data_IF_992372784389
#
_entry.id   IF_992372784389
#
_cell.length_a   1.000
_cell.length_b   1.000
_cell.length_c   1.000
_cell.angle_alpha   90.00
_cell.angle_beta   90.00
_cell.angle_gamma   90.00
#
_symmetry.space_group_name_H-M   'P 1'
#
loop_
_entity.id
_entity.type
_entity.pdbx_description
1 polymer ?
#
# COMPACT_ATOMS: atom_id res chain seq x y z
N UNK A 1 -18.09 -14.56 -8.95
CA UNK A 1 -17.94 -15.50 -7.75
C UNK A 1 -17.73 -15.36 -6.16
N UNK A 2 -17.66 -15.58 -5.56
CA UNK A 2 -17.32 -15.22 -4.32
C UNK A 2 -16.21 -14.61 -3.93
N UNK A 3 -15.57 -14.26 -3.34
CA UNK A 3 -14.62 -13.67 -2.95
C UNK A 3 -13.79 -13.60 -1.54
N UNK A 4 -12.98 -13.88 -0.53
CA UNK A 4 -13.04 -13.04 0.45
C UNK A 4 -11.42 -12.03 -0.06
N UNK A 5 -11.98 -10.87 1.23
CA UNK A 5 -11.61 -9.62 1.45
C UNK A 5 -10.82 -9.93 2.82
N UNK A 6 -9.75 -9.36 3.29
CA UNK A 6 -9.17 -9.01 4.73
C UNK A 6 -9.01 -7.52 4.81
N UNK A 7 -9.45 -6.80 5.65
CA UNK A 7 -9.01 -5.63 5.89
C UNK A 7 -7.81 -5.27 7.85
N UNK A 8 -6.75 -5.40 7.20
CA UNK A 8 -6.00 -4.66 8.26
C UNK A 8 -6.35 -3.03 9.07
N UNK A 9 -6.00 -3.23 10.13
CA UNK A 9 -6.65 -2.10 11.15
C UNK A 9 -5.86 -1.05 11.97
N UNK A 10 -5.92 0.03 12.00
CA UNK A 10 -5.50 -0.05 13.61
C UNK A 10 -6.16 -0.78 14.75
N UNK A 11 -5.75 -0.52 15.87
CA UNK A 11 -6.29 -1.35 16.98
C UNK A 11 -6.45 0.44 18.34
N UNK A 12 -6.10 0.85 17.77
CA UNK A 12 -6.32 2.37 18.86
C UNK A 12 -7.73 2.81 19.58
N UNK A 13 -8.50 2.14 18.98
CA UNK A 13 -10.20 2.92 19.33
C UNK A 13 -10.68 1.04 19.46
N UNK A 14 -12.03 0.79 18.04
CA UNK A 14 -13.07 0.02 18.43
C UNK A 14 -12.19 -1.41 18.08
N UNK A 15 -11.21 -1.78 17.03
CA UNK A 15 -10.89 -2.47 16.11
C UNK A 15 -10.08 -3.81 17.32
N UNK A 16 -10.26 -5.00 16.94
CA UNK A 16 -9.41 -5.97 17.64
C UNK A 16 -8.46 -6.60 16.77
N UNK A 17 -8.63 -5.98 15.40
CA UNK A 17 -7.60 -6.96 14.73
C UNK A 17 -7.52 -7.26 12.79
N UNK A 18 -7.90 -8.16 12.83
CA UNK A 18 -8.24 -7.87 11.12
C UNK A 18 -9.27 -8.67 10.84
N UNK A 19 -9.87 -7.93 10.26
CA UNK A 19 -11.52 -8.41 9.68
C UNK A 19 -11.62 -9.27 8.41
N UNK A 20 -12.56 -10.26 8.06
CA UNK A 20 -12.73 -10.87 6.79
C UNK A 20 -14.21 -10.41 6.66
N UNK A 21 -14.32 -10.37 5.11
CA UNK A 21 -15.60 -10.26 4.41
C UNK A 21 -15.71 -10.76 3.26
N UNK A 22 -16.89 -10.82 2.69
CA UNK A 22 -16.86 -11.53 1.27
C UNK A 22 -17.50 -10.49 0.30
N UNK A 23 -16.16 -10.48 -0.92
CA UNK A 23 -17.51 -9.75 -2.07
C UNK A 23 -17.35 -10.41 -3.31
N UNK A 24 -19.21 -9.99 -3.89
CA UNK A 24 -19.47 -10.78 -4.74
C UNK A 24 -20.64 -9.83 -5.66
N UNK A 25 -20.41 -9.49 -7.20
CA UNK A 25 -20.70 -9.14 -7.53
C UNK A 25 -20.87 -6.82 -7.01
N UNK A 26 -19.74 -6.53 -6.80
CA UNK A 26 -20.23 -5.59 -6.16
C UNK A 26 -21.08 -5.42 -4.99
N UNK A 27 -21.55 -6.48 -4.30
CA UNK A 27 -21.75 -7.00 -2.67
C UNK A 27 -21.05 -7.34 -1.87
N UNK A 28 -21.03 -6.51 -0.53
CA UNK A 28 -20.06 -6.75 0.41
C UNK A 28 -20.91 -7.80 1.56
N UNK A 29 -20.53 -8.59 2.41
CA UNK A 29 -21.04 -9.04 3.64
C UNK A 29 -20.88 -8.66 4.59
N UNK A 30 -21.53 -8.58 5.82
CA UNK A 30 -21.09 -8.31 7.19
C UNK A 30 -19.63 -8.67 7.62
N UNK A 31 -18.78 -7.83 8.40
CA UNK A 31 -17.70 -8.48 8.34
C UNK A 31 -17.42 -8.56 9.71
N UNK A 32 -17.27 -10.21 9.72
CA UNK A 32 -16.44 -10.84 10.75
C UNK A 32 -14.89 -10.46 11.48
N UNK A 33 -15.07 -10.69 12.66
CA UNK A 33 -13.42 -10.63 13.07
C UNK A 33 -12.41 -11.73 12.72
N UNK A 34 -11.92 -11.90 12.39
CA UNK A 34 -10.62 -13.34 11.53
C UNK A 34 -9.92 -13.61 12.52
N UNK A 35 -8.80 -12.71 13.01
CA UNK A 35 -7.77 -12.77 13.32
C UNK A 35 -7.68 -11.86 14.57
N UNK A 36 -7.58 -11.93 15.59
CA UNK A 36 -7.50 -10.87 17.01
C UNK A 36 -6.13 -10.44 16.91
N UNK A 37 -5.81 -9.60 16.78
CA UNK A 37 -4.36 -8.89 16.56
C UNK A 37 -4.14 -7.61 16.66
N UNK A 38 -2.60 -6.71 17.32
CA UNK A 38 -2.70 -5.95 17.32
C UNK A 38 -1.64 -4.81 16.52
N UNK A 39 -2.39 -3.81 16.07
CA UNK A 39 -1.96 -2.87 14.87
C UNK A 39 -1.85 -3.91 13.70
N UNK A 40 -2.35 -4.93 12.75
CA UNK A 40 -2.48 -5.19 11.61
C UNK A 40 -2.49 -4.75 10.65
N UNK A 41 -1.97 -3.04 10.63
CA UNK A 41 -2.06 -2.12 9.70
C UNK A 41 -1.38 -2.32 7.84
N UNK A 42 -0.84 -3.31 7.77
CA UNK A 42 -0.62 -4.24 6.38
C UNK A 42 -0.52 -5.65 6.12
N UNK A 43 -1.04 -6.09 4.92
CA UNK A 43 -1.15 -7.27 5.00
C UNK A 43 -0.79 -7.96 3.87
N UNK A 44 0.16 -8.66 3.77
CA UNK A 44 0.41 -9.60 2.25
C UNK A 44 -0.18 -11.25 2.31
N UNK A 45 -0.08 -11.49 0.84
CA UNK A 45 -0.31 -13.04 0.43
C UNK A 45 1.05 -13.15 0.82
N UNK A 46 0.67 -14.94 1.45
CA UNK A 46 2.22 -15.66 1.20
C UNK A 46 1.80 -17.40 0.79
N UNK A 47 1.61 -17.68 -0.31
CA UNK A 47 0.93 -18.83 -0.54
C UNK A 47 -0.59 -18.69 -0.08
N UNK A 48 -1.54 -19.52 0.37
CA UNK A 48 -2.55 -19.89 1.56
C UNK A 48 -2.53 -18.80 2.61
N UNK A 49 -1.64 -18.35 3.18
CA UNK A 49 -1.72 -17.98 4.73
C UNK A 49 -1.68 -16.07 4.17
N UNK A 50 -1.90 -15.64 5.49
CA UNK A 50 -1.64 -13.56 5.41
C UNK A 50 -0.26 -13.70 6.28
N UNK A 51 0.09 -12.78 6.20
CA UNK A 51 1.34 -12.29 6.58
C UNK A 51 0.90 -10.58 7.51
N UNK A 52 0.71 -10.27 8.37
CA UNK A 52 0.59 -8.76 9.20
C UNK A 52 1.73 -8.62 9.41
N UNK A 53 1.49 -7.24 9.57
CA UNK A 53 2.74 -6.22 10.32
C UNK A 53 2.16 -6.46 11.80
N UNK A 54 2.57 -6.87 13.05
CA UNK A 54 2.41 -6.97 14.12
C UNK A 54 2.72 -6.04 15.45
N UNK A 55 2.46 -5.27 16.20
CA UNK A 55 2.63 -5.02 18.02
C UNK A 55 2.83 -6.15 18.95
N UNK A 56 3.86 -6.13 19.58
CA UNK A 56 3.81 -6.99 20.39
C UNK A 56 4.52 -6.28 21.89
N UNK A 57 3.78 -6.82 22.94
CA UNK A 57 4.37 -6.04 24.47
C UNK A 57 6.29 -6.09 24.47
N UNK A 58 6.74 -6.72 24.08
CA UNK A 58 8.27 -6.38 23.48
C UNK A 58 8.75 -5.57 22.36
N UNK A 59 7.73 -4.99 21.49
CA UNK A 59 8.07 -4.64 20.32
C UNK A 59 7.31 -5.20 18.97
N UNK A 60 7.94 -4.71 18.24
CA UNK A 60 6.90 -4.93 16.87
C UNK A 60 7.56 -5.82 15.84
N UNK A 61 6.61 -6.71 14.97
CA UNK A 61 7.22 -7.44 13.75
C UNK A 61 6.51 -7.91 12.77
N UNK A 62 6.21 -9.19 12.26
CA UNK A 62 5.56 -9.71 11.77
C UNK A 62 4.91 -11.39 12.54
N UNK A 63 3.60 -11.62 12.24
CA UNK A 63 2.87 -12.98 12.54
C UNK A 63 2.18 -13.47 10.88
N UNK A 64 2.39 -14.53 10.99
CA UNK A 64 2.16 -15.41 9.91
C UNK A 64 0.45 -16.15 10.45
N UNK A 65 -0.35 -16.11 9.49
CA UNK A 65 -1.79 -16.06 9.99
C UNK A 65 -2.20 -17.30 9.20
N UNK A 66 -2.70 -18.58 9.45
CA UNK A 66 -3.95 -19.37 8.83
C UNK A 66 -4.54 -19.18 8.28
N UNK A 67 -5.75 -19.82 6.95
CA UNK A 67 -6.46 -19.66 6.75
C UNK A 67 -7.77 -19.69 7.68
N UNK A 68 -7.83 -20.42 8.71
CA UNK A 68 -8.84 -20.15 10.24
C UNK A 68 -8.69 -18.87 10.82
N UNK A 69 -7.70 -17.74 10.55
CA UNK A 69 -7.01 -17.05 11.53
C UNK A 69 -5.97 -17.06 12.36
N UNK A 70 -5.37 -18.01 12.51
CA UNK A 70 -5.07 -18.24 13.73
C UNK A 70 -3.13 -17.78 13.61
N UNK A 71 -3.06 -17.28 14.12
CA UNK A 71 -1.23 -16.93 14.79
C UNK A 71 -0.71 -18.27 14.45
N UNK A 72 0.36 -18.62 13.67
CA UNK A 72 0.94 -20.13 13.22
C UNK A 72 1.83 -19.63 13.57
N UNK A 73 2.92 -18.86 13.35
CA UNK A 73 4.20 -18.07 13.39
C UNK A 73 4.29 -16.77 13.84
N UNK A 74 5.47 -16.07 14.02
CA UNK A 74 5.48 -14.35 14.58
C UNK A 74 7.09 -14.49 15.02
N UNK A 75 7.55 -13.53 14.22
CA UNK A 75 9.40 -12.85 14.50
C UNK A 75 8.85 -11.34 14.92
N UNK A 76 9.49 -11.19 16.01
CA UNK A 76 9.85 -9.57 16.93
C UNK A 76 11.14 -9.30 16.37
N UNK A 77 11.33 -7.73 15.70
CA UNK A 77 12.91 -7.66 15.30
C UNK A 77 12.31 -6.18 14.90
N UNK A 78 11.80 -5.34 15.84
CA UNK A 78 11.81 -3.67 15.41
C UNK A 78 11.24 -3.36 16.77
N UNK A 79 11.01 -2.15 16.97
CA UNK A 79 10.64 -1.06 17.70
C UNK A 79 9.68 -0.67 17.68
N UNK A 80 8.91 -0.42 16.79
CA UNK A 80 7.71 0.13 15.96
C UNK A 80 7.33 -0.46 15.06
N UNK A 81 5.91 -0.87 14.76
CA UNK A 81 5.11 -1.51 13.73
C UNK A 81 5.66 -0.89 12.22
N UNK A 82 6.11 -1.54 11.39
CA UNK A 82 6.35 -1.31 9.71
C UNK A 82 4.85 -1.04 9.31
N UNK A 83 4.83 0.04 8.25
CA UNK A 83 3.63 0.69 8.07
C UNK A 83 3.06 -0.53 6.58
N UNK A 84 4.24 -0.88 5.98
CA UNK A 84 4.02 -1.79 4.82
C UNK A 84 4.71 -2.89 5.28
N UNK A 85 4.05 -4.22 4.56
CA UNK A 85 4.74 -5.87 4.43
C UNK A 85 4.61 -6.02 2.66
N UNK A 86 5.03 -6.94 2.07
CA UNK A 86 4.95 -7.79 0.67
C UNK A 86 5.84 -9.07 0.51
N UNK A 87 5.25 -10.10 0.05
CA UNK A 87 6.01 -10.78 -0.82
C UNK A 87 6.40 -11.03 -1.81
N UNK A 88 7.30 -11.86 -2.17
CA UNK A 88 8.35 -11.88 -3.71
C UNK A 88 8.99 -13.45 -3.13
N UNK A 89 8.68 -14.24 -4.09
CA UNK A 89 9.75 -15.33 -4.39
C UNK A 89 10.18 -15.83 -2.99
N UNK A 90 9.10 -15.73 -2.03
CA UNK A 90 9.07 -16.75 -0.51
C UNK A 90 9.63 -15.95 0.59
N UNK A 91 10.25 -14.82 -0.28
CA UNK A 91 10.58 -13.44 1.15
C UNK A 91 9.70 -13.08 1.38
N UNK A 92 9.96 -12.16 2.66
CA UNK A 92 8.53 -11.40 3.04
C UNK A 92 9.77 -10.01 3.39
N UNK A 93 9.19 -8.92 2.78
CA UNK A 93 9.67 -7.64 2.87
C UNK A 93 8.86 -6.78 3.73
N UNK A 94 9.72 -6.02 4.84
CA UNK A 94 8.73 -4.21 5.35
C UNK A 94 9.54 -3.41 5.12
N UNK A 95 8.69 -2.47 5.22
CA UNK A 95 9.27 -0.85 5.34
C UNK A 95 8.76 -0.38 6.85
N UNK A 96 9.38 0.31 7.81
CA UNK A 96 9.19 0.72 9.11
C UNK A 96 9.87 2.49 8.40
N UNK A 97 8.22 3.24 8.88
CA UNK A 97 8.41 4.35 8.51
C UNK A 97 9.30 5.67 9.79
N UNK A 98 8.84 4.52 10.99
CA UNK A 98 9.42 5.62 12.30
C UNK A 98 10.87 5.25 12.09
N UNK A 99 11.27 4.07 11.92
CA UNK A 99 12.46 3.78 12.48
C UNK A 99 13.71 3.99 11.06
N UNK A 100 12.60 4.26 10.18
CA UNK A 100 13.55 4.43 8.66
C UNK A 100 14.39 3.27 7.89
N UNK A 101 13.67 2.04 8.43
CA UNK A 101 14.26 0.62 7.80
C UNK A 101 13.67 0.09 6.98
N UNK A 102 14.17 -0.97 6.13
CA UNK A 102 12.82 -1.77 5.67
C UNK A 102 14.27 -3.23 5.95
N UNK A 103 13.26 -4.31 6.11
CA UNK A 103 13.82 -5.50 6.51
C UNK A 103 13.16 -6.66 5.42
N UNK A 104 14.50 -7.66 5.28
CA UNK A 104 13.76 -9.21 4.57
C UNK A 104 13.86 -9.67 5.36
N UNK A 105 12.77 -11.23 4.87
CA UNK A 105 12.79 -12.50 5.84
C UNK A 105 12.49 -13.70 4.87
N UNK A 106 13.35 -14.46 5.10
CA UNK A 106 13.44 -15.57 4.66
C UNK A 106 12.34 -16.56 4.77
N UNK A 107 11.19 -16.49 5.11
CA UNK A 107 10.08 -17.55 5.50
C UNK A 107 10.71 -19.41 5.30
N UNK A 108 11.39 -20.00 4.47
CA UNK A 108 11.48 -21.44 4.18
C UNK A 108 12.73 -21.67 5.34
N UNK A 109 13.45 -20.60 5.81
CA UNK A 109 14.25 -20.82 6.74
C UNK A 109 13.74 -20.50 7.97
N UNK A 110 14.18 -21.23 9.21
CA UNK A 110 13.87 -21.55 10.36
C UNK A 110 15.10 -21.62 10.88
N UNK A 111 15.10 -20.85 12.43
CA UNK A 111 14.07 -20.04 12.62
C UNK A 111 14.28 -18.61 11.96
N UNK A 112 13.33 -17.74 11.74
CA UNK A 112 13.21 -16.68 11.02
C UNK A 112 13.97 -15.75 11.23
N UNK A 113 14.47 -14.92 11.01
CA UNK A 113 15.25 -14.02 11.09
C UNK A 113 15.13 -12.74 10.30
N UNK A 114 15.29 -11.61 10.68
CA UNK A 114 15.06 -10.40 9.87
C UNK A 114 16.82 -9.96 9.41
N UNK A 115 16.68 -9.13 7.88
CA UNK A 115 18.01 -8.88 7.66
C UNK A 115 17.26 -7.20 7.43
N UNK A 116 17.68 -6.89 8.26
CA UNK A 116 17.55 -5.29 8.25
C UNK A 116 18.65 -4.25 8.06
N UNK A 117 18.04 -3.49 7.25
CA UNK A 117 18.86 -2.41 6.55
C UNK A 117 18.45 -1.05 7.12
N UNK A 118 19.19 -0.04 7.75
CA UNK A 118 18.62 0.85 8.80
C UNK A 118 19.36 2.08 7.40
N UNK A 119 18.14 2.96 6.41
CA UNK A 119 18.82 3.43 5.54
C UNK A 119 19.00 5.24 6.24
N UNK A 120 18.28 5.85 7.16
CA UNK A 120 18.51 6.29 8.10
C UNK A 120 17.00 6.50 9.39
N UNK A 121 17.75 7.13 10.26
CA UNK A 121 17.11 7.21 11.18
C UNK A 121 15.58 8.25 10.83
N UNK A 122 14.52 7.40 11.54
CA UNK A 122 13.55 8.39 10.78
C UNK A 122 13.05 9.07 9.27
N UNK A 123 13.87 7.77 8.60
CA UNK A 123 13.63 8.17 6.90
C UNK A 123 12.66 8.19 6.06
N UNK A 124 11.54 7.13 6.86
CA UNK A 124 9.92 7.28 6.47
C UNK A 124 9.64 6.63 5.26
N UNK A 125 10.63 4.90 5.43
CA UNK A 125 10.18 3.92 4.58
C UNK A 125 9.48 3.92 4.87
N UNK A 126 8.48 3.53 3.07
CA UNK A 126 7.27 3.59 3.14
C UNK A 126 6.84 2.29 2.21
N UNK A 127 7.25 1.96 1.37
CA UNK A 127 7.05 0.70 0.77
C UNK A 127 7.91 -0.14 0.50
N UNK A 128 8.25 -1.23 0.05
CA UNK A 128 8.75 -2.04 -0.69
C UNK A 128 8.24 -2.49 -1.91
N UNK A 129 9.06 -2.83 -2.65
CA UNK A 129 8.88 -2.91 -4.20
C UNK A 129 10.18 -3.68 -4.76
N UNK A 130 9.58 -4.66 -5.27
CA UNK A 130 10.63 -5.84 -6.18
C UNK A 130 10.45 -5.47 -7.18
N UNK A 131 11.59 -5.61 -8.15
CA UNK A 131 11.46 -5.92 -9.56
C UNK A 131 13.07 -5.99 -10.20
N UNK A 132 12.94 -7.32 -11.29
CA UNK A 132 13.95 -7.50 -11.60
C UNK A 132 15.32 -7.28 -11.13
N UNK A 133 15.51 -8.63 -9.88
CA UNK A 133 16.53 -8.56 -9.15
C UNK A 133 17.03 -7.02 -8.28
N UNK A 134 15.82 -6.15 -8.37
CA UNK A 134 16.18 -5.16 -7.19
C UNK A 134 14.61 -4.28 -6.46
N UNK A 135 15.80 -4.20 -5.31
CA UNK A 135 14.65 -3.57 -4.53
C UNK A 135 14.35 -2.04 -4.39
N UNK A 136 13.26 -1.73 -4.37
CA UNK A 136 13.14 0.01 -4.57
C UNK A 136 11.98 -0.05 -2.99
N UNK A 137 12.97 1.41 -2.48
CA UNK A 137 12.41 2.03 -0.99
C UNK A 137 12.08 3.44 -1.22
N UNK A 138 10.74 3.80 -1.47
CA UNK A 138 10.55 5.08 -1.28
C UNK A 138 10.57 5.00 0.25
N UNK A 139 11.76 6.35 0.48
CA UNK A 139 12.21 7.30 1.35
C UNK A 139 11.17 8.86 1.91
N UNK A 140 10.31 8.79 2.73
CA UNK A 140 9.35 9.95 2.51
C UNK A 140 10.13 11.14 3.07
N UNK A 141 10.81 11.08 4.35
CA UNK A 141 11.58 12.25 4.92
C UNK A 141 13.28 12.25 4.12
N UNK A 142 13.43 11.73 3.27
CA UNK A 142 14.40 11.87 2.31
C UNK A 142 14.66 11.91 1.30
N UNK A 143 13.05 12.24 0.37
CA UNK A 143 12.45 12.77 -0.98
C UNK A 143 13.61 11.75 -1.89
N UNK A 144 13.55 10.19 -1.47
CA UNK A 144 14.48 9.49 -2.49
C UNK A 144 13.45 8.10 -2.35
N UNK A 145 14.20 7.89 -3.68
CA UNK A 145 13.84 5.95 -3.75
C UNK A 145 14.77 5.67 -3.27
N UNK A 146 15.29 4.66 -2.38
CA UNK A 146 16.85 3.75 -2.39
C UNK A 146 16.48 2.51 -3.05
N UNK A 147 17.72 2.08 -3.71
CA UNK A 147 17.54 0.93 -4.79
C UNK A 147 19.00 -0.20 -3.85
N UNK A 148 18.34 -1.04 -3.94
CA UNK A 148 19.70 -2.33 -3.43
C UNK A 148 19.45 -3.16 -4.35
N UNK A 149 20.25 -4.04 -4.24
CA UNK A 149 20.00 -5.59 -5.01
C UNK A 149 19.43 -6.75 -3.73
N UNK A 150 19.32 -8.06 -4.45
CA UNK A 150 18.72 -9.26 -3.49
C UNK A 150 19.73 -9.36 -2.19
N UNK A 151 21.02 -9.14 -2.01
CA UNK A 151 21.89 -8.91 -1.15
C UNK A 151 21.73 -8.09 -0.20
N UNK A 152 20.94 -6.91 -0.31
CA UNK A 152 20.75 -5.76 0.20
C UNK A 152 22.00 -4.50 -0.06
N UNK A 153 22.48 -4.67 -0.76
CA UNK A 153 23.85 -4.06 -1.07
C UNK A 153 23.00 -2.34 -2.05
N UNK A 154 23.12 -1.31 -1.01
CA UNK A 154 22.80 -0.44 -2.15
C UNK A 154 23.47 0.16 -3.11
N UNK A 155 22.63 -0.36 -4.39
CA UNK A 155 23.43 -0.08 -6.01
C UNK A 155 22.95 1.30 -6.14
N UNK A 156 21.57 1.86 -5.95
CA UNK A 156 21.45 3.07 -6.44
C UNK A 156 20.33 4.11 -5.57
N UNK A 157 19.80 5.15 -6.11
CA UNK A 157 19.05 6.23 -5.73
C UNK A 157 18.47 7.31 -6.33
N UNK A 158 17.14 7.18 -6.64
CA UNK A 158 16.32 8.17 -7.33
C UNK A 158 15.58 9.60 -6.66
N UNK A 159 16.34 10.62 -6.78
CA UNK A 159 16.15 11.93 -6.07
C UNK A 159 14.79 12.62 -6.52
N UNK A 160 14.03 12.98 -5.46
CA UNK A 160 12.76 13.93 -5.90
C UNK A 160 13.06 15.49 -5.53
N UNK A 161 12.12 16.15 -5.89
CA UNK A 161 12.41 18.03 -5.93
C UNK A 161 12.05 17.69 -4.32
N UNK A 162 12.85 18.66 -3.37
CA UNK A 162 12.44 18.62 -2.09
C UNK A 162 11.26 18.82 -1.55
N UNK A 163 10.69 18.28 0.03
CA UNK A 163 9.33 18.15 0.06
C UNK A 163 8.19 17.21 -0.86
N UNK A 164 8.46 16.69 -1.54
CA UNK A 164 7.75 15.30 -2.32
C UNK A 164 7.24 14.59 -1.45
N UNK A 165 8.14 13.83 -0.65
CA UNK A 165 7.92 12.68 0.06
C UNK A 165 7.22 11.36 -0.55
N UNK A 166 8.28 10.69 -1.63
CA UNK A 166 7.92 9.58 -2.20
C UNK A 166 7.44 8.63 -1.61
N UNK A 167 6.38 8.01 -2.09
CA UNK A 167 5.35 6.60 -0.90
C UNK A 167 5.14 5.84 -1.57
N UNK A 168 4.12 5.36 -2.24
CA UNK A 168 3.49 4.46 -3.18
C UNK A 168 3.56 4.66 -4.70
N UNK A 169 4.22 3.28 -5.12
CA UNK A 169 4.18 3.51 -6.37
C UNK A 169 3.53 1.66 -7.15
N UNK A 170 3.93 1.69 -8.62
CA UNK A 170 3.53 0.41 -9.01
C UNK A 170 4.42 0.53 -10.14
N UNK A 171 5.17 -0.63 -11.71
CA UNK A 171 5.79 -0.91 -11.85
C UNK A 171 5.30 -0.80 -13.32
N UNK A 172 4.89 -0.43 -14.89
CA UNK A 172 4.14 -0.75 -15.66
C UNK A 172 4.30 -2.33 -16.26
N UNK A 173 3.42 -2.86 -16.73
CA UNK A 173 3.93 -4.11 -17.36
C UNK A 173 5.01 -4.72 -17.96
N UNK A 174 5.33 -3.94 -18.30
CA UNK A 174 6.67 -4.27 -18.96
C UNK A 174 7.70 -3.77 -18.22
N UNK A 175 7.97 -3.31 -17.16
CA UNK A 175 8.54 -3.22 -16.20
C UNK A 175 9.82 -1.86 -15.98
N UNK A 176 9.26 -1.11 -17.44
CA UNK A 176 10.19 0.31 -17.62
C UNK A 176 9.79 1.09 -16.95
N UNK A 177 8.78 1.63 -16.72
CA UNK A 177 8.63 2.65 -15.59
C UNK A 177 8.28 2.27 -14.45
N UNK A 178 8.04 3.06 -13.27
CA UNK A 178 7.53 3.25 -12.16
C UNK A 178 7.26 4.45 -11.94
N UNK A 179 5.61 4.41 -11.50
CA UNK A 179 4.99 5.44 -11.31
C UNK A 179 4.99 5.18 -9.61
N UNK A 180 5.09 6.77 -9.41
CA UNK A 180 5.06 6.88 -8.09
C UNK A 180 4.14 7.79 -7.42
N UNK A 181 3.44 7.82 -6.63
CA UNK A 181 3.04 8.68 -5.94
C UNK A 181 4.00 9.74 -4.78
N UNK A 182 3.86 10.87 -4.26
CA UNK A 182 4.26 11.30 -3.03
C UNK A 182 3.09 12.32 -2.39
N UNK A 183 3.65 11.88 -0.88
CA UNK A 183 2.43 12.35 0.16
C UNK A 183 2.29 13.64 0.03
N UNK A 184 3.91 14.34 0.26
CA UNK A 184 3.71 16.16 0.79
C UNK A 184 3.96 16.41 -0.66
N UNK A 185 3.97 16.64 -1.76
CA UNK A 185 3.66 17.45 -3.15
C UNK A 185 2.28 16.90 -3.70
N UNK A 186 1.79 16.15 -3.13
CA UNK A 186 0.70 15.13 -4.15
C UNK A 186 0.71 14.86 -5.45
N UNK A 187 1.49 14.75 -5.88
CA UNK A 187 2.31 14.85 -7.09
C UNK A 187 2.42 13.90 -7.18
N UNK A 188 2.03 12.50 -8.70
CA UNK A 188 2.40 11.31 -9.40
C UNK A 188 3.54 11.32 -10.27
N UNK A 189 5.09 10.96 -10.07
CA UNK A 189 5.93 10.67 -10.62
C UNK A 189 6.01 9.50 -11.83
N UNK A 190 6.45 9.74 -13.13
CA UNK A 190 6.96 8.74 -14.02
C UNK A 190 8.63 8.48 -13.75
N UNK A 191 9.08 7.55 -13.70
CA UNK A 191 10.50 7.43 -13.58
C UNK A 191 10.59 6.20 -14.20
N UNK A 192 11.86 6.37 -15.50
CA UNK A 192 12.70 4.98 -16.36
C UNK A 192 13.70 4.21 -15.22
N UNK A 193 12.83 3.04 -15.18
CA UNK A 193 13.30 2.14 -14.45
C UNK A 193 14.87 1.79 -14.65
N UNK A 194 15.64 1.73 -15.68
CA UNK A 194 17.07 1.41 -16.20
C UNK A 194 17.84 2.39 -15.74
N UNK A 195 17.38 3.60 -16.15
CA UNK A 195 18.13 5.00 -15.79
C UNK A 195 18.20 5.53 -14.72
N UNK A 196 17.09 5.08 -14.01
CA UNK A 196 17.15 5.67 -12.42
C UNK A 196 16.35 7.13 -12.33
N UNK A 197 15.55 7.18 -13.32
CA UNK A 197 15.64 8.80 -13.43
C UNK A 197 14.00 9.11 -13.77
N UNK A 198 13.37 10.48 -12.87
CA UNK A 198 12.50 11.08 -13.16
C UNK A 198 12.01 11.48 -14.51
N UNK A 199 11.26 10.97 -15.31
CA UNK A 199 10.63 11.68 -16.37
C UNK A 199 9.46 12.63 -16.57
N UNK A 200 9.16 13.08 -15.63
CA UNK A 200 7.97 13.68 -15.70
C UNK A 200 7.21 13.18 -14.24
N UNK A 201 6.19 14.76 -14.37
CA UNK A 201 5.66 14.99 -12.63
C UNK A 201 3.98 15.52 -13.19
N UNK A 202 3.41 14.74 -12.47
CA UNK A 202 1.41 15.92 -12.66
C UNK A 202 1.39 16.02 -11.14
N UNK A 203 0.07 17.32 -11.14
CA UNK A 203 -0.65 16.95 -9.73
C UNK A 203 -1.56 15.81 -9.88
N UNK A 204 -2.01 15.06 -8.57
CA UNK A 204 -2.86 14.41 -8.57
C UNK A 204 -4.30 15.14 -8.44
N UNK A 205 -4.39 16.62 -8.67
CA UNK A 205 -5.35 17.32 -8.47
C UNK A 205 -5.75 17.95 -9.82
N UNK A 206 -6.90 18.33 -9.91
CA UNK A 206 -7.39 19.12 -11.72
C UNK A 206 -6.77 20.64 -10.82
N UNK A 207 -7.07 21.23 -9.86
CA UNK A 207 -6.84 22.62 -9.24
C UNK A 207 -5.03 22.66 -8.93
N UNK A 208 -4.42 22.97 -9.07
CA UNK A 208 -3.06 23.13 -8.43
C UNK A 208 -3.23 22.89 -7.05
N UNK A 209 -3.77 24.81 -6.74
CA UNK A 209 -3.73 25.08 -5.19
C UNK A 209 -4.04 23.71 -4.14
N UNK A 210 -2.99 23.85 -3.00
CA UNK A 210 -2.98 23.55 -2.29
C UNK A 210 -1.87 22.91 -1.73
N UNK A 211 -1.18 22.98 -0.58
CA UNK A 211 -0.05 22.74 0.14
C UNK A 211 -0.81 21.26 1.27
N UNK A 212 -1.88 20.81 1.14
CA UNK A 212 -2.57 19.82 0.79
C UNK A 212 -1.92 18.54 1.23
N UNK A 213 -0.94 18.05 2.04
CA UNK A 213 -0.08 16.95 2.29
C UNK A 213 -1.58 15.67 2.36
N UNK A 214 -1.33 14.32 1.33
CA UNK A 214 -2.37 13.43 1.98
C UNK A 214 -2.21 12.52 0.82
N UNK A 215 -1.85 12.41 -0.46
CA UNK A 215 -1.78 11.34 -0.97
C UNK A 215 -1.20 10.03 -0.89
N UNK A 216 -1.89 8.49 -0.43
CA UNK A 216 -1.58 7.47 -0.19
C UNK A 216 -1.41 6.21 -0.92
N UNK A 217 -2.65 5.60 -1.23
CA UNK A 217 -2.03 4.61 -1.55
C UNK A 217 -2.44 4.54 -3.58
N UNK A 218 -1.41 3.64 -4.55
CA UNK A 218 -1.38 3.95 -5.75
C UNK A 218 -1.65 2.50 -6.26
N UNK A 219 -2.50 2.13 -7.21
CA UNK A 219 -2.74 0.55 -7.76
C UNK A 219 -2.58 1.09 -9.39
N UNK A 220 -2.09 -0.19 -10.09
CA UNK A 220 -1.97 0.65 -11.87
C UNK A 220 -3.20 -1.02 -12.41
N UNK A 221 -4.21 -0.34 -13.14
CA UNK A 221 -4.55 -1.69 -13.51
C UNK A 221 -4.21 -1.47 -14.98
N UNK A 222 -3.41 -2.55 -15.11
CA UNK A 222 -3.02 -2.52 -16.54
C UNK A 222 -3.83 -2.99 -17.77
N UNK A 223 -4.99 -3.64 -17.74
CA UNK A 223 -6.01 -4.02 -18.90
C UNK A 223 -6.50 -2.69 -19.12
N UNK A 224 -6.93 -1.92 -18.53
CA UNK A 224 -7.64 -0.56 -18.49
C UNK A 224 -6.85 0.30 -18.52
N UNK A 225 -5.53 0.70 -18.82
CA UNK A 225 -4.59 1.35 -18.65
C UNK A 225 -4.76 2.59 -17.97
N UNK A 226 -5.41 2.79 -15.98
CA UNK A 226 -5.37 3.20 -15.38
C UNK A 226 -4.65 3.29 -13.92
N UNK A 227 -4.09 4.16 -13.23
CA UNK A 227 -3.51 4.51 -12.03
C UNK A 227 -4.67 5.19 -11.07
N UNK A 228 -4.86 4.87 -10.11
CA UNK A 228 -5.89 5.33 -9.31
C UNK A 228 -4.82 5.31 -7.98
N UNK A 229 -5.56 7.01 -7.43
CA UNK A 229 -4.57 7.12 -5.86
C UNK A 229 -5.36 7.61 -5.58
N UNK A 230 -5.43 7.38 -3.93
CA UNK A 230 -6.32 7.97 -2.74
C UNK A 230 -5.30 9.08 -2.80
N UNK A 231 -6.20 9.89 -1.53
CA UNK A 231 -6.28 11.25 -0.59
C UNK A 231 -6.80 11.65 0.31
N UNK A 232 -5.96 11.32 1.55
CA UNK A 232 -6.65 11.12 2.97
C UNK A 232 -7.28 12.60 3.36
N UNK A 233 -6.86 14.00 2.92
CA UNK A 233 -6.93 14.82 3.25
C UNK A 233 -7.98 15.69 2.59
N UNK A 234 -8.26 15.20 1.60
CA UNK A 234 -9.15 15.91 0.26
C UNK A 234 -10.12 14.81 0.58
N UNK A 235 -10.18 13.37 0.87
CA UNK A 235 -11.45 12.30 0.84
C UNK A 235 -11.42 12.67 -0.52
N UNK A 236 -10.46 12.11 -1.74
CA UNK A 236 -11.01 11.77 -3.02
C UNK A 236 -9.95 10.91 -3.46
N UNK A 237 -10.82 10.03 -4.79
CA UNK A 237 -9.97 9.06 -5.45
C UNK A 237 -9.74 10.04 -6.91
N UNK A 238 -8.34 9.92 -7.19
CA UNK A 238 -8.20 9.99 -8.41
C UNK A 238 -7.70 9.16 -9.57
N UNK A 239 -8.14 9.06 -10.77
CA UNK A 239 -7.78 8.46 -11.79
C UNK A 239 -6.58 8.79 -12.78
N UNK A 240 -5.96 8.06 -13.20
CA UNK A 240 -5.00 8.55 -14.27
C UNK A 240 -4.81 7.66 -15.69
N UNK A 241 -4.69 7.99 -16.49
CA UNK A 241 -4.62 7.39 -18.13
C UNK A 241 -3.10 7.37 -17.93
N UNK A 242 -3.39 5.90 -18.80
CA UNK A 242 -1.56 5.48 -18.45
C UNK A 242 -1.71 5.34 -20.19
N UNK A 243 -0.16 5.91 -21.00
CA UNK A 243 0.32 5.74 -22.08
C UNK A 243 1.89 5.71 -21.87
N UNK A 244 2.36 4.42 -21.28
CA UNK A 244 3.90 4.66 -21.08
C UNK A 244 4.25 5.66 -20.56
N UNK A 245 5.11 6.69 -20.21
CA UNK A 245 5.62 7.67 -19.64
C UNK A 245 4.81 8.42 -19.17
N UNK A 246 3.78 8.47 -20.86
CA UNK A 246 2.73 9.77 -20.54
C UNK A 246 1.61 9.61 -19.91
N UNK A 247 1.20 10.52 -18.88
CA UNK A 247 0.13 10.22 -17.56
C UNK A 247 -0.49 11.57 -17.64
N UNK A 248 -2.08 11.33 -17.52
CA UNK A 248 -2.75 12.25 -17.44
C UNK A 248 -3.92 12.02 -16.77
N UNK A 249 -4.61 13.39 -15.96
CA UNK A 249 -5.43 13.06 -14.58
C UNK A 249 -7.10 12.99 -15.57
N UNK A 250 -7.79 12.35 -15.05
CA UNK A 250 -9.30 11.84 -15.79
C UNK A 250 -10.34 12.42 -14.56
N UNK A 251 -10.03 11.89 -13.69
CA UNK A 251 -11.01 12.34 -12.74
C UNK A 251 -10.78 12.21 -11.28
N UNK A 252 -11.33 13.24 -10.59
CA UNK A 252 -11.39 12.76 -9.12
C UNK A 252 -12.64 13.38 -8.87
N UNK A 253 -12.64 12.10 -7.64
CA UNK A 253 -14.29 11.57 -7.34
C UNK A 253 -13.77 11.43 -5.43
N UNK A 254 -15.26 11.79 -5.03
CA UNK A 254 -15.21 11.70 -3.72
C UNK A 254 -15.06 10.11 -2.76
N UNK A 255 -14.17 9.84 -1.76
CA UNK A 255 -14.37 8.88 -1.44
C UNK A 255 -15.49 8.14 -0.90
N UNK A 256 -16.42 9.06 -0.40
CA UNK A 256 -17.89 8.73 0.43
C UNK A 256 -17.58 8.24 1.69
N UNK A 257 -16.59 8.58 2.36
CA UNK A 257 -15.49 8.58 3.59
C UNK A 257 -14.72 9.52 4.39
N UNK A 258 -14.41 9.34 4.89
CA UNK A 258 -12.99 10.11 5.71
C UNK A 258 -11.93 9.19 5.76
N UNK A 259 -10.43 9.84 5.30
CA UNK A 259 -9.45 9.38 5.43
C UNK A 259 -9.27 7.93 4.67
N UNK A 260 -9.24 8.02 3.10
CA UNK A 260 -9.48 7.03 2.54
C UNK A 260 -7.73 6.69 2.28
N UNK A 261 -7.17 5.75 3.03
CA UNK A 261 -5.49 5.20 3.29
C UNK A 261 -5.28 4.20 2.28
N UNK A 262 -6.23 3.28 2.19
CA UNK A 262 -5.54 1.94 1.28
C UNK A 262 -7.43 1.63 0.46
N UNK A 263 -6.93 1.25 -0.72
CA UNK A 263 -8.16 0.69 -1.89
C UNK A 263 -7.63 -1.01 -1.97
N UNK A 264 -8.31 -1.97 -3.01
CA UNK A 264 -8.22 -2.64 -3.63
C UNK A 264 -8.83 -2.10 -4.99
N UNK A 265 -8.43 -2.64 -6.40
CA UNK A 265 -8.79 -3.62 -7.25
C UNK A 265 -9.87 -5.08 -7.48
N UNK A 266 -10.85 -5.37 -7.54
CA UNK A 266 -11.34 -6.10 -7.78
C UNK A 266 -12.35 -6.51 -8.36
N UNK A 267 -12.41 -7.15 -9.36
CA UNK A 267 -12.66 -7.29 -10.90
C UNK A 267 -13.32 -5.98 -11.27
N UNK A 268 -14.58 -5.41 -11.82
CA UNK A 268 -14.79 -4.37 -12.22
C UNK A 268 -15.57 -3.41 -11.08
N UNK A 269 -14.54 -3.57 -9.85
CA UNK A 269 -14.76 -2.16 -8.83
C UNK A 269 -13.68 -1.81 -8.03
N UNK A 270 -13.47 -1.11 -7.14
CA UNK A 270 -12.99 -0.68 -5.95
C UNK A 270 -13.25 -0.38 -4.99
N UNK A 271 -12.44 -1.09 -3.43
CA UNK A 271 -13.13 -1.26 -2.82
C UNK A 271 -12.16 -0.51 -1.55
N UNK A 272 -12.43 0.88 -1.07
CA UNK A 272 -12.11 1.85 -0.47
C UNK A 272 -12.02 1.86 1.29
N UNK A 273 -11.08 1.43 1.75
CA UNK A 273 -10.62 1.92 2.97
C UNK A 273 -10.66 3.22 3.48
N UNK A 274 -11.92 3.66 4.50
CA UNK A 274 -11.46 4.86 5.37
C UNK A 274 -11.87 4.72 6.34
N UNK A 275 -10.63 4.93 6.62
CA UNK A 275 -10.15 4.90 8.55
C UNK A 275 -10.93 5.53 9.27
N UNK A 276 -11.27 7.00 9.33
CA UNK A 276 -12.23 7.76 9.92
C UNK A 276 -13.65 7.59 10.36
N UNK A 277 -13.97 7.32 8.74
CA UNK A 277 -15.56 6.89 8.84
C UNK A 277 -15.69 5.19 9.14
N UNK A 278 -14.84 4.77 9.80
CA UNK A 278 -14.80 3.29 9.95
C UNK A 278 -15.28 2.62 8.78
N UNK A 279 -15.24 2.38 7.92
CA UNK A 279 -16.05 1.93 6.43
C UNK A 279 -15.06 1.28 5.33
N UNK A 280 -15.40 0.16 4.85
CA UNK A 280 -15.41 0.17 3.41
C UNK A 280 -16.52 0.96 2.16
N UNK A 281 -15.53 1.39 1.33
CA UNK A 281 -16.77 1.72 0.05
C UNK A 281 -16.76 1.06 -1.47
N UNK A 282 -17.91 -0.02 -1.50
CA UNK A 282 -17.32 -0.23 -2.80
C UNK A 282 -17.88 0.69 -3.79
N UNK A 283 -16.83 0.55 -5.25
CA UNK A 283 -17.61 1.48 -5.96
C UNK A 283 -17.86 0.47 -7.59
N UNK A 284 -18.57 0.56 -8.07
CA UNK A 284 -18.27 0.38 -9.45
C UNK A 284 -17.24 1.05 -10.45
N UNK A 285 -16.48 0.31 -11.39
CA UNK A 285 -15.70 1.15 -12.67
C UNK A 285 -16.42 0.98 -13.68
N UNK A 286 -16.36 1.86 -14.43
CA UNK A 286 -16.92 1.99 -15.40
C UNK A 286 -16.29 1.46 -16.50
N UNK A 287 -16.20 0.76 -18.07
CA UNK A 287 -15.93 0.04 -18.95
C UNK A 287 -14.27 0.94 -19.01
N UNK A 288 -14.58 1.99 -19.17
CA UNK A 288 -13.11 3.09 -19.76
C UNK A 288 -12.55 3.44 -18.25
N UNK A 289 -12.54 2.65 -17.07
CA UNK A 289 -12.07 2.67 -15.81
C UNK A 289 -12.02 3.50 -14.95
N UNK A 290 -12.78 4.33 -15.26
CA UNK A 290 -13.48 5.26 -14.13
C UNK A 290 -14.30 5.21 -13.51
N UNK A 291 -14.12 5.55 -11.99
CA UNK A 291 -15.21 5.24 -11.14
C UNK A 291 -16.04 6.05 -11.08
N UNK A 292 -16.91 5.00 -10.97
CA UNK A 292 -18.60 5.38 -10.83
C UNK A 292 -19.35 5.36 -9.52
N UNK A 293 -20.45 5.30 -9.52
CA UNK A 293 -21.23 5.66 -8.01
C UNK A 293 -20.89 4.63 -6.98
N UNK A 294 -20.90 4.65 -5.57
CA UNK A 294 -20.62 3.51 -4.65
C UNK A 294 -22.02 2.69 -5.03
N UNK A 295 -21.96 1.81 -4.86
CA UNK A 295 -22.93 0.80 -4.98
C UNK A 295 -23.14 -0.60 -3.40
N UNK A 296 -22.08 -0.43 -2.57
CA UNK A 296 -22.82 -1.10 -1.00
C UNK A 296 -21.63 -0.32 -0.65
N UNK A 297 -21.35 -0.62 0.99
CA UNK A 297 -20.32 -0.29 2.04
C UNK A 297 -20.63 -0.87 3.35
N UNK A 298 -19.88 -1.28 4.40
CA UNK A 298 -19.77 -1.94 5.32
C UNK A 298 -18.82 -1.64 6.65
N UNK A 299 -19.26 -1.64 7.54
CA UNK A 299 -18.49 -1.17 9.06
C UNK A 299 -17.80 -1.91 9.40
N UNK A 300 -16.57 -1.24 8.97
CA UNK A 300 -15.05 -1.87 9.42
C UNK A 300 -14.25 -0.95 10.51
N UNK A 301 -13.99 -0.97 11.45
CA UNK A 301 -12.98 0.01 12.48
C UNK A 301 -11.77 0.09 11.82
N UNK A 302 -11.39 1.57 11.64
CA UNK A 302 -10.19 1.75 11.18
C UNK A 302 -9.37 1.03 10.26
N UNK A 303 -10.13 0.37 9.11
CA UNK A 303 -9.80 0.13 8.04
C UNK A 303 -8.63 1.05 7.40
N UNK A 304 -7.07 0.40 7.50
CA UNK A 304 -6.29 1.06 6.90
C UNK A 304 -5.33 0.13 5.30
N UNK A 305 -5.78 -1.14 5.37
CA UNK A 305 -5.79 -1.45 4.47
C UNK A 305 -6.29 -3.21 3.79
N UNK A 306 -6.29 -3.40 2.71
CA UNK A 306 -6.92 -4.49 2.08
C UNK A 306 -6.52 -5.25 1.44
N UNK A 307 -6.65 -6.74 1.46
CA UNK A 307 -6.47 -7.81 0.70
C UNK A 307 -7.24 -8.69 0.35
N UNK A 308 -7.25 -9.09 -1.00
CA UNK A 308 -7.71 -10.28 -1.42
C UNK A 308 -7.68 -11.52 -1.13
#
# INVERSE_FOLDING_TARGET
>A
MKKYIYAGTYTSGLSKGIYRFTFEEGRLSDPALFCEIENPKYLCRQEDKIVAVNDFTEGAGLSLIDEKGQIIDSLIYEKATSCYVTSEEGNVYSANYHEGTFSKIDLNKKPWKAETVLIQDKGGCHQVLCHDHKIYVPCLFLDKVMVYDEKLNQTGKISFPKGSGPRHGAFSTDGKYLYLVSELSNELFVIDVKEEKILGRTSVFEDRAVNLKGSAALRFDPDKKRLYISNRVRNVLSVFEVNGKDVRLLQNVRCEGDHPRDFILVDDFLLCANRFSNEVVCFALKENGLIGDPVDRICIPEAVSLLQ
#
